data_IF_176030031867
#
_entry.id   IF_176030031867
#
_cell.length_a   1.000
_cell.length_b   1.000
_cell.length_c   1.000
_cell.angle_alpha   90.00
_cell.angle_beta   90.00
_cell.angle_gamma   90.00
#
_symmetry.space_group_name_H-M   'P 1'
#
loop_
_entity.id
_entity.type
_entity.pdbx_description
1 polymer ?
#
# COMPACT_ATOMS: atom_id res chain seq x y z
N UNK A 1 -2.11 -9.89 -9.81
CA UNK A 1 -2.23 -10.73 -8.81
C UNK A 1 -1.29 -10.14 -7.60
N UNK A 2 -1.94 -9.87 -6.24
CA UNK A 2 -1.05 -9.31 -5.32
C UNK A 2 0.29 -10.52 -5.09
N UNK A 3 -0.19 -11.66 -5.12
CA UNK A 3 1.15 -12.75 -4.90
C UNK A 3 2.08 -12.73 -5.78
N UNK A 4 1.85 -12.78 -7.37
CA UNK A 4 3.13 -12.25 -7.91
C UNK A 4 3.92 -10.81 -7.88
N UNK A 5 3.16 -9.91 -7.28
CA UNK A 5 3.84 -8.87 -7.28
C UNK A 5 4.38 -8.50 -6.06
N UNK A 6 3.98 -9.50 -4.73
CA UNK A 6 4.98 -9.54 -3.81
C UNK A 6 6.11 -10.31 -3.50
N UNK A 7 5.92 -11.31 -5.20
CA UNK A 7 7.63 -12.06 -5.49
C UNK A 7 8.29 -11.37 -5.84
N UNK A 8 8.12 -10.60 -7.00
CA UNK A 8 8.83 -9.55 -7.28
C UNK A 8 9.52 -8.73 -6.74
N UNK A 9 8.61 -8.51 -5.44
CA UNK A 9 9.33 -6.82 -4.74
C UNK A 9 10.39 -7.62 -3.63
N UNK A 10 10.58 -9.07 -3.30
CA UNK A 10 11.12 -9.61 -2.44
C UNK A 10 12.33 -10.03 -3.49
N UNK A 11 12.09 -9.77 -4.61
CA UNK A 11 14.04 -9.85 -5.21
C UNK A 11 14.32 -8.85 -4.87
N UNK A 12 14.41 -7.73 -4.71
CA UNK A 12 14.84 -6.56 -4.78
C UNK A 12 14.33 -5.49 -3.30
N UNK A 13 13.62 -5.99 -2.50
CA UNK A 13 13.43 -5.45 -1.34
C UNK A 13 13.75 -6.59 -0.23
N UNK A 14 14.03 -5.76 0.79
CA UNK A 14 14.68 -6.60 2.25
C UNK A 14 13.37 -7.12 2.61
N UNK A 15 13.23 -8.24 3.10
CA UNK A 15 11.58 -8.46 3.83
C UNK A 15 11.34 -7.92 5.19
N UNK A 16 12.18 -7.66 5.32
CA UNK A 16 11.56 -6.57 7.12
C UNK A 16 10.77 -4.95 6.03
N UNK A 17 11.10 -4.54 4.66
CA UNK A 17 10.64 -3.43 4.11
C UNK A 17 9.29 -3.87 3.16
N UNK A 18 9.18 -5.31 3.23
CA UNK A 18 7.44 -5.47 2.67
C UNK A 18 6.95 -5.22 3.34
N UNK A 19 5.61 -4.52 2.92
CA UNK A 19 4.03 -4.94 3.00
C UNK A 19 3.59 -6.29 3.93
N UNK A 20 2.76 -6.23 4.74
CA UNK A 20 2.31 -7.07 5.12
C UNK A 20 1.03 -7.15 6.13
N UNK A 21 0.19 -7.38 5.77
CA UNK A 21 -0.21 -7.87 4.32
C UNK A 21 -0.56 -6.61 3.23
N UNK A 22 -0.30 -6.94 2.19
CA UNK A 22 -0.10 -5.52 0.72
C UNK A 22 -1.86 -5.65 0.19
N UNK A 23 -2.04 -4.29 0.37
CA UNK A 23 -3.90 -4.09 -0.18
C UNK A 23 -3.28 -3.18 -1.11
N UNK A 24 -4.40 -4.07 -2.75
CA UNK A 24 -4.41 -3.47 -3.86
C UNK A 24 -5.30 -2.50 -3.93
N UNK A 25 -5.30 -1.24 -3.97
CA UNK A 25 -6.36 0.15 -3.99
C UNK A 25 -6.27 0.80 -5.44
N UNK A 26 -7.46 1.02 -5.72
CA UNK A 26 -7.85 1.91 -7.18
C UNK A 26 -7.05 2.80 -7.48
N UNK A 27 -6.77 3.75 -6.50
CA UNK A 27 -5.62 4.73 -6.46
C UNK A 27 -5.54 5.19 -4.81
N UNK A 28 -4.34 6.00 -4.74
CA UNK A 28 -3.70 6.48 -4.11
C UNK A 28 -4.56 7.83 -3.68
N UNK A 29 -4.85 8.31 -1.98
CA UNK A 29 -5.88 9.74 -1.97
C UNK A 29 -4.74 10.52 -1.89
N UNK A 30 -4.32 11.27 -3.23
CA UNK A 30 -3.61 12.58 -3.32
C UNK A 30 -4.66 13.80 -3.74
N UNK A 31 -3.49 14.84 -3.05
CA UNK A 31 -4.72 16.20 -2.73
C UNK A 31 -4.16 16.26 -4.32
N UNK A 32 -5.05 17.86 -4.41
CA UNK A 32 -5.15 17.96 -5.96
C UNK A 32 -3.76 18.50 -6.49
N UNK A 33 -2.39 19.38 -5.72
CA UNK A 33 -1.26 19.58 -5.76
C UNK A 33 -0.07 18.22 -5.97
N UNK A 34 -0.90 16.71 -6.33
CA UNK A 34 -0.97 15.68 -6.20
C UNK A 34 0.24 14.95 -4.90
N UNK A 35 -0.21 15.75 -4.15
CA UNK A 35 0.52 15.12 -2.52
C UNK A 35 -0.48 14.39 -1.74
N UNK A 36 0.66 12.88 -1.96
CA UNK A 36 0.18 11.62 -0.81
C UNK A 36 0.05 12.61 0.50
N UNK A 37 -0.90 12.92 1.47
CA UNK A 37 -0.89 13.44 3.09
C UNK A 37 -0.57 12.44 3.89
N UNK A 38 -0.36 12.06 5.28
CA UNK A 38 0.12 11.40 6.19
C UNK A 38 -1.43 11.00 6.81
N UNK A 39 -2.27 11.95 7.01
CA UNK A 39 -3.80 11.75 7.41
C UNK A 39 -4.21 11.03 6.41
N UNK A 40 -4.23 11.19 5.64
CA UNK A 40 -5.21 10.20 3.96
C UNK A 40 -4.76 9.05 3.86
N UNK A 41 -3.30 8.78 3.74
CA UNK A 41 -2.85 7.39 3.99
C UNK A 41 -2.94 6.67 4.77
N UNK A 42 -3.15 7.43 5.77
CA UNK A 42 -3.50 6.72 7.61
C UNK A 42 -5.10 6.23 7.66
N UNK A 43 -5.88 6.96 7.33
CA UNK A 43 -7.16 6.78 6.97
C UNK A 43 -7.49 5.34 5.86
N UNK A 44 -6.83 5.65 4.96
CA UNK A 44 -7.08 4.33 3.83
C UNK A 44 -6.31 2.80 4.54
N UNK A 45 -5.50 3.04 4.80
CA UNK A 45 -4.44 1.99 5.88
C UNK A 45 -5.14 1.50 6.28
N UNK A 46 -6.20 2.37 7.42
CA UNK A 46 -7.33 1.76 8.45
C UNK A 46 -8.57 0.87 7.62
N UNK A 47 -8.95 1.52 6.37
CA UNK A 47 -9.69 1.12 5.65
C UNK A 47 -9.49 -0.75 5.02
N UNK A 48 -8.59 -0.29 4.71
CA UNK A 48 -7.94 -1.67 4.21
C UNK A 48 -8.00 -2.75 4.69
N UNK A 49 -7.20 -2.39 6.39
CA UNK A 49 -7.53 -3.17 7.47
C UNK A 49 -8.43 -3.79 7.94
N UNK A 50 -9.80 -2.86 7.65
CA UNK A 50 -11.06 -3.12 8.31
C UNK A 50 -12.07 -3.94 7.29
N UNK A 51 -11.04 -4.20 5.81
CA UNK A 51 -12.10 -4.90 5.18
C UNK A 51 -11.33 -6.39 4.61
N UNK A 52 -10.34 -6.82 5.00
CA UNK A 52 -9.48 -8.18 4.99
C UNK A 52 -9.91 -9.04 6.48
#
# INVERSE_FOLDING_TARGET
>A
DSAALLADLRQRIDPAFLPRPLYLVAALPRQENGKLSRAALAALAHACRARG
#
